data_IF_480567976332
#
_entry.id   IF_480567976332
#
_cell.length_a   1.000
_cell.length_b   1.000
_cell.length_c   1.000
_cell.angle_alpha   90.00
_cell.angle_beta   90.00
_cell.angle_gamma   90.00
#
_symmetry.space_group_name_H-M   'P 1'
#
loop_
_entity.id
_entity.type
_entity.pdbx_description
1 polymer ?
#
# COMPACT_ATOMS: atom_id res chain seq x y z
N UNK A 1 18.67 12.88 -1.72
CA UNK A 1 17.57 11.15 -2.19
C UNK A 1 16.58 10.72 -1.56
N UNK A 2 16.16 11.22 -0.79
CA UNK A 2 14.76 11.42 0.00
C UNK A 2 13.61 12.20 -1.63
N UNK A 3 13.46 12.82 -2.03
CA UNK A 3 13.16 14.08 -2.93
C UNK A 3 13.66 13.10 -4.12
N UNK A 4 14.19 12.23 -4.20
CA UNK A 4 14.79 11.52 -5.56
C UNK A 4 14.07 10.14 -5.62
N UNK A 5 13.64 9.83 -4.64
CA UNK A 5 12.43 8.29 -4.35
C UNK A 5 11.13 8.94 -4.36
N UNK A 6 10.60 10.18 -4.07
CA UNK A 6 9.44 11.04 -4.17
C UNK A 6 9.38 11.22 -5.50
N UNK A 7 10.32 12.15 -6.33
CA UNK A 7 9.74 11.82 -7.95
C UNK A 7 9.94 11.10 -8.71
N UNK A 8 10.51 9.47 -8.09
CA UNK A 8 10.37 8.44 -8.46
C UNK A 8 9.08 7.69 -8.72
N UNK A 9 8.32 7.51 -7.06
CA UNK A 9 6.76 7.43 -7.15
C UNK A 9 6.08 8.55 -7.88
N UNK A 10 6.73 9.74 -8.29
CA UNK A 10 6.16 10.85 -8.62
C UNK A 10 4.85 9.89 -10.20
N UNK A 11 5.34 9.42 -10.46
CA UNK A 11 4.27 8.62 -12.03
C UNK A 11 3.38 7.89 -11.56
N UNK A 12 3.28 7.28 -10.25
CA UNK A 12 1.94 6.39 -9.76
C UNK A 12 0.81 7.17 -9.38
N UNK A 13 1.30 8.20 -8.64
CA UNK A 13 0.00 9.41 -8.94
C UNK A 13 -0.50 10.45 -9.47
N UNK A 14 0.64 10.84 -10.44
CA UNK A 14 0.34 12.26 -11.51
C UNK A 14 -0.35 11.60 -12.51
N UNK A 15 -2.05 11.62 -12.34
CA UNK A 15 -2.30 11.89 -13.84
C UNK A 15 -1.58 12.69 -14.54
N UNK A 16 -1.41 12.43 -15.84
CA UNK A 16 -1.47 13.78 -16.62
C UNK A 16 -2.10 14.82 -16.60
N UNK A 17 -1.89 16.34 -16.80
CA UNK A 17 -2.87 17.15 -16.16
C UNK A 17 -3.56 16.79 -17.44
N UNK A 18 -3.29 16.90 -18.78
CA UNK A 18 -4.25 16.57 -19.33
C UNK A 18 -5.37 15.63 -19.37
N UNK A 19 -4.96 14.61 -18.70
CA UNK A 19 -5.75 13.03 -18.08
C UNK A 19 -6.82 13.59 -17.39
N UNK A 20 -6.32 14.62 -16.32
CA UNK A 20 -6.84 14.98 -14.72
C UNK A 20 -8.36 15.46 -15.13
N UNK A 21 -8.93 16.21 -16.28
CA UNK A 21 -10.30 16.28 -16.36
C UNK A 21 -10.87 15.22 -16.36
N UNK A 22 -10.12 14.65 -17.34
CA UNK A 22 -11.49 13.14 -17.91
C UNK A 22 -11.10 12.18 -16.73
N UNK A 23 -10.36 12.13 -15.87
CA UNK A 23 -10.73 11.18 -14.17
C UNK A 23 -11.40 11.67 -13.69
N UNK A 24 -11.21 12.96 -13.23
CA UNK A 24 -12.53 13.86 -12.32
C UNK A 24 -13.89 13.56 -12.87
N UNK A 25 -14.08 14.48 -14.30
CA UNK A 25 -15.44 13.66 -14.35
C UNK A 25 -15.66 11.98 -14.30
N UNK A 26 -14.70 11.43 -14.63
CA UNK A 26 -15.12 9.89 -14.39
C UNK A 26 -15.67 9.41 -13.50
N UNK A 27 -14.98 10.10 -12.36
CA UNK A 27 -14.60 9.37 -10.92
C UNK A 27 -15.89 10.50 -9.63
N UNK A 28 -16.01 11.70 -9.95
CA UNK A 28 -16.49 12.46 -9.49
C UNK A 28 -17.06 13.90 -9.95
N UNK A 29 -17.73 14.07 -11.20
CA UNK A 29 -18.90 14.51 -12.11
C UNK A 29 -20.08 14.27 -11.72
N UNK A 30 -20.57 12.53 -11.08
CA UNK A 30 -21.70 12.18 -11.23
C UNK A 30 -22.38 12.98 -9.43
N UNK A 31 -21.85 13.14 -8.90
CA UNK A 31 -22.16 13.95 -7.42
C UNK A 31 -21.38 15.48 -7.10
N UNK A 32 -22.66 16.53 -6.18
CA UNK A 32 -22.01 17.41 -5.64
C UNK A 32 -21.68 17.34 -4.28
N UNK A 33 -21.92 15.95 -3.65
CA UNK A 33 -21.87 15.51 -2.12
C UNK A 33 -20.21 15.88 -1.86
N UNK A 34 -19.92 16.60 -0.70
CA UNK A 34 -18.60 16.47 -0.22
C UNK A 34 -17.97 15.19 0.04
N UNK A 35 -18.73 14.71 0.77
CA UNK A 35 -18.62 13.29 1.70
C UNK A 35 -18.25 12.26 0.20
N UNK A 36 -19.46 12.31 -0.62
CA UNK A 36 -19.68 10.75 -1.69
C UNK A 36 -18.21 11.53 -2.56
N UNK A 37 -17.64 12.68 -3.04
CA UNK A 37 -16.76 13.20 -4.17
C UNK A 37 -15.39 12.55 -3.10
N UNK A 38 -15.08 13.08 -1.45
CA UNK A 38 -13.93 12.49 -1.10
C UNK A 38 -14.15 10.41 -1.46
N UNK A 39 -14.95 9.98 -0.95
CA UNK A 39 -15.01 8.23 -1.29
C UNK A 39 -14.68 8.23 -2.72
N UNK A 40 -15.12 8.77 -3.87
CA UNK A 40 -14.83 8.70 -4.74
C UNK A 40 -13.46 9.11 -5.54
N UNK A 41 -12.87 9.61 -5.06
CA UNK A 41 -11.56 10.20 -5.28
C UNK A 41 -10.69 9.15 -4.45
N UNK A 42 -11.24 8.89 -3.43
CA UNK A 42 -10.13 7.64 -2.92
C UNK A 42 -10.51 6.03 -3.60
N UNK A 43 -11.22 5.88 -4.61
CA UNK A 43 -11.46 4.90 -5.41
C UNK A 43 -10.42 5.05 -6.29
N UNK A 44 -10.49 6.32 -6.98
CA UNK A 44 -9.77 6.43 -7.98
C UNK A 44 -7.91 6.13 -7.51
N UNK A 45 -8.00 6.92 -6.53
CA UNK A 45 -6.02 6.54 -6.06
C UNK A 45 -6.45 5.05 -6.13
N UNK A 46 -7.21 4.24 -5.42
CA UNK A 46 -6.79 3.04 -5.01
C UNK A 46 -6.78 2.42 -6.52
N UNK A 47 -7.62 2.47 -7.70
CA UNK A 47 -7.58 2.17 -8.44
C UNK A 47 -6.78 2.24 -9.51
N UNK A 48 -6.04 3.39 -9.40
CA UNK A 48 -4.87 3.88 -9.81
C UNK A 48 -3.89 3.44 -9.77
N UNK A 49 -3.45 2.66 -8.26
CA UNK A 49 -2.20 3.15 -7.59
C UNK A 49 -2.27 1.10 -7.38
N UNK A 50 -2.95 0.64 -7.14
CA UNK A 50 -3.06 -0.88 -7.29
C UNK A 50 -3.96 -1.65 -7.73
N UNK A 51 -5.18 -1.51 -8.03
CA UNK A 51 -5.91 -2.54 -8.62
C UNK A 51 -5.15 -2.31 -10.54
N UNK A 52 -5.23 -1.05 -10.85
CA UNK A 52 -5.12 -1.03 -12.52
C UNK A 52 -3.66 -1.94 -13.13
N UNK A 53 -2.52 -1.30 -12.34
CA UNK A 53 -0.97 -2.07 -12.21
C UNK A 53 -0.92 -3.90 -12.24
N UNK A 54 -2.09 -3.74 -10.63
CA UNK A 54 -2.14 -5.62 -10.74
C UNK A 54 -3.10 -6.01 -11.62
N UNK A 55 -3.78 -5.73 -11.80
CA UNK A 55 -4.70 -6.22 -13.38
C UNK A 55 -3.77 -6.13 -14.66
N UNK A 56 -3.14 -5.32 -15.29
CA UNK A 56 -2.03 -5.47 -16.40
C UNK A 56 -0.95 -6.41 -15.95
N UNK A 57 -0.36 -6.33 -14.33
CA UNK A 57 1.05 -7.37 -14.51
C UNK A 57 0.07 -8.88 -14.24
N UNK A 58 -0.86 -8.73 -13.86
CA UNK A 58 -1.55 -10.01 -13.84
C UNK A 58 -2.06 -10.71 -15.48
N UNK A 59 -2.33 -9.97 -16.04
CA UNK A 59 -2.98 -10.10 -17.78
C UNK A 59 -1.75 -10.70 -18.30
N UNK A 60 -0.41 -9.33 -18.20
CA UNK A 60 0.94 -9.94 -18.96
C UNK A 60 1.08 -11.33 -18.22
N UNK A 61 1.22 -11.43 -17.31
CA UNK A 61 1.74 -12.73 -17.13
C UNK A 61 0.85 -13.79 -17.05
N UNK A 62 -0.53 -13.66 -17.78
CA UNK A 62 -1.29 -15.08 -18.03
C UNK A 62 -1.15 -15.75 -18.98
N UNK A 63 0.12 -15.30 -20.15
CA UNK A 63 0.64 -16.23 -21.28
C UNK A 63 2.76 -16.42 -20.66
N UNK A 64 2.89 -16.07 -20.12
CA UNK A 64 4.53 -16.51 -19.26
C UNK A 64 5.03 -15.80 -18.52
N UNK A 65 4.59 -16.05 -17.22
CA UNK A 65 4.69 -16.32 -15.77
C UNK A 65 5.54 -17.32 -15.49
N UNK A 66 6.90 -17.14 -15.25
CA UNK A 66 8.42 -17.53 -14.77
C UNK A 66 7.91 -18.56 -14.04
N UNK A 67 8.61 -19.91 -13.51
CA UNK A 67 8.40 -20.96 -12.66
C UNK A 67 8.39 -20.45 -11.22
N UNK A 68 9.16 -19.32 -10.99
CA UNK A 68 9.54 -18.90 -10.07
C UNK A 68 8.38 -17.78 -8.96
N UNK A 69 7.77 -17.18 -10.53
CA UNK A 69 6.09 -16.42 -9.97
C UNK A 69 5.27 -17.26 -9.94
N UNK A 70 4.78 -18.52 -10.59
CA UNK A 70 3.81 -19.83 -10.19
C UNK A 70 4.47 -19.94 -8.49
N UNK A 71 5.47 -20.29 -8.30
CA UNK A 71 5.48 -20.91 -6.97
C UNK A 71 5.48 -20.01 -6.04
N UNK A 72 5.79 -18.55 -6.38
CA UNK A 72 5.37 -17.35 -5.19
C UNK A 72 3.76 -17.42 -5.01
N UNK A 73 3.26 -17.22 -6.40
CA UNK A 73 1.76 -17.05 -6.51
C UNK A 73 1.19 -18.03 -5.58
N UNK A 74 1.56 -19.70 -5.92
CA UNK A 74 0.81 -20.96 -5.09
C UNK A 74 1.41 -20.63 -3.60
N UNK A 75 2.56 -20.52 -3.28
CA UNK A 75 2.98 -19.72 -1.75
C UNK A 75 2.03 -19.12 -1.42
N UNK A 76 1.40 -18.16 -2.03
CA UNK A 76 0.55 -16.97 -1.19
C UNK A 76 -0.41 -17.38 -0.98
N UNK A 77 -0.97 -17.67 -1.65
CA UNK A 77 -2.28 -18.58 -1.85
C UNK A 77 -2.57 -19.57 -1.09
N UNK A 78 -1.87 -20.39 -0.51
CA UNK A 78 -1.98 -20.99 0.18
C UNK A 78 -1.41 -20.56 2.15
N UNK A 79 -1.07 -19.08 1.78
CA UNK A 79 -0.72 -18.28 3.33
C UNK A 79 -2.21 -17.79 3.89
N UNK A 80 -2.38 -17.02 2.57
CA UNK A 80 -4.03 -16.58 2.77
C UNK A 80 -5.11 -17.24 3.01
N UNK A 81 -5.25 -18.78 2.28
CA UNK A 81 -5.99 -19.38 2.71
C UNK A 81 -6.18 -19.97 3.91
N UNK A 82 -4.35 -20.41 4.77
CA UNK A 82 -4.25 -20.97 5.73
C UNK A 82 -4.66 -19.40 6.94
N UNK A 83 -4.31 -18.65 6.46
CA UNK A 83 -4.88 -17.51 7.47
C UNK A 83 -6.47 -17.00 7.85
N UNK A 84 -6.94 -16.95 6.62
CA UNK A 84 -8.57 -17.29 6.97
C UNK A 84 -9.18 -18.19 7.30
N UNK A 85 -8.78 -19.72 7.00
CA UNK A 85 -9.04 -20.75 7.83
C UNK A 85 -9.00 -20.55 9.50
N UNK A 86 -8.07 -20.09 9.82
CA UNK A 86 -7.16 -20.24 11.14
C UNK A 86 -6.78 -18.99 12.15
N UNK A 87 -6.91 -18.06 11.28
CA UNK A 87 -6.04 -16.47 11.72
C UNK A 87 -4.39 -16.54 12.08
N UNK A 88 -4.09 -17.80 11.34
CA UNK A 88 -2.60 -18.33 11.08
C UNK A 88 -2.13 -18.50 9.95
N UNK A 89 -1.11 -18.00 9.41
CA UNK A 89 -0.96 -18.19 7.55
C UNK A 89 -0.03 -19.70 7.33
N UNK A 90 0.60 -19.40 8.64
CA UNK A 90 1.50 -21.25 8.63
C UNK A 90 1.06 -22.13 8.44
N UNK A 91 1.88 -23.17 7.86
CA UNK A 91 1.35 -24.94 7.39
C UNK A 91 2.45 -25.60 6.81
N UNK A 92 2.05 -26.48 6.72
CA UNK A 92 3.34 -27.55 5.50
C UNK A 92 3.53 -27.14 4.69
N UNK A 93 4.82 -27.21 4.27
CA UNK A 93 5.58 -26.55 2.98
C UNK A 93 5.44 -25.24 2.60
N UNK A 94 4.93 -24.48 3.34
CA UNK A 94 4.98 -23.46 3.48
C UNK A 94 6.61 -22.57 4.47
N UNK A 95 7.55 -21.59 3.94
CA UNK A 95 8.29 -20.88 4.87
C UNK A 95 7.98 -19.91 6.50
N UNK A 96 8.31 -20.26 7.31
CA UNK A 96 7.37 -19.97 8.80
C UNK A 96 7.93 -18.18 8.60
N UNK A 97 6.03 -18.22 8.85
CA UNK A 97 5.88 -16.86 8.98
C UNK A 97 5.78 -16.13 10.46
N UNK A 98 6.78 -15.35 10.77
CA UNK A 98 6.66 -14.99 12.39
C UNK A 98 5.52 -14.40 12.44
N UNK A 99 4.70 -14.55 13.86
CA UNK A 99 3.61 -13.21 14.35
C UNK A 99 4.34 -11.59 14.60
N UNK A 100 3.68 -11.34 14.03
CA UNK A 100 4.30 -9.55 14.45
C UNK A 100 4.01 -9.34 16.20
N UNK A 101 4.80 -9.68 16.82
CA UNK A 101 4.94 -9.13 18.41
C UNK A 101 6.19 -8.11 18.25
N UNK A 102 6.84 -8.70 20.02
CA UNK A 102 7.50 -6.80 20.34
C UNK A 102 8.80 -6.90 19.39
N UNK A 103 9.25 -8.43 18.59
CA UNK A 103 10.36 -8.34 17.93
C UNK A 103 10.01 -8.15 16.67
N UNK A 104 9.05 -7.81 16.50
CA UNK A 104 8.82 -7.07 15.02
C UNK A 104 9.20 -7.62 13.69
N UNK A 105 8.61 -9.66 14.17
CA UNK A 105 9.46 -10.24 13.12
C UNK A 105 8.02 -10.77 11.92
N UNK A 106 8.71 -10.00 10.53
CA UNK A 106 8.08 -10.33 9.17
C UNK A 106 8.50 -11.18 8.39
N UNK A 107 7.85 -11.66 7.17
CA UNK A 107 8.41 -12.13 5.80
C UNK A 107 8.81 -11.43 4.92
N UNK A 108 9.92 -11.25 4.33
CA UNK A 108 10.04 -10.92 3.33
C UNK A 108 9.64 -11.89 1.95
N UNK A 109 8.76 -11.33 1.21
CA UNK A 109 8.16 -12.30 0.24
C UNK A 109 8.77 -11.98 -1.00
N UNK A 110 9.19 -12.92 -2.01
CA UNK A 110 9.70 -12.92 -2.89
C UNK A 110 11.00 -13.97 -3.74
N UNK A 111 11.71 -14.15 -4.64
CA UNK A 111 12.48 -15.12 -4.95
C UNK A 111 13.17 -15.91 -3.97
N UNK A 112 13.67 -15.21 -3.02
CA UNK A 112 14.17 -15.61 -1.80
C UNK A 112 13.08 -14.91 -0.75
N UNK A 113 12.11 -15.71 -0.30
CA UNK A 113 11.55 -15.78 0.95
C UNK A 113 12.26 -16.39 2.13
N UNK A 114 12.48 -15.34 2.83
CA UNK A 114 13.21 -15.36 3.87
C UNK A 114 12.64 -14.48 5.28
N UNK A 115 12.72 -14.45 6.17
CA UNK A 115 12.08 -14.12 7.73
C UNK A 115 13.24 -12.71 8.05
N UNK A 116 12.37 -12.07 8.45
CA UNK A 116 13.28 -10.18 8.59
C UNK A 116 12.46 -10.05 9.88
N UNK A 117 13.54 -8.89 10.60
CA UNK A 117 12.40 -7.96 11.90
C UNK A 117 12.94 -6.71 11.51
N UNK A 118 11.43 -5.86 12.20
CA UNK A 118 12.34 -4.31 12.66
C UNK A 118 11.79 -3.73 11.30
N UNK A 119 11.01 -4.33 10.18
CA UNK A 119 10.92 -3.36 8.58
C UNK A 119 11.00 -2.13 8.75
N UNK A 120 11.60 -1.82 8.20
CA UNK A 120 11.72 -0.12 7.82
C UNK A 120 11.98 0.50 9.24
N UNK A 121 12.75 0.30 10.38
CA UNK A 121 12.90 0.59 11.28
C UNK A 121 13.35 2.22 11.23
N UNK A 122 14.58 1.97 11.00
CA UNK A 122 15.05 3.61 10.65
C UNK A 122 14.42 4.74 9.97
N UNK A 123 13.59 4.16 9.10
CA UNK A 123 12.80 5.58 8.34
C UNK A 123 11.40 5.75 9.00
N UNK A 124 10.99 4.95 10.14
CA UNK A 124 9.84 4.68 11.08
C UNK A 124 10.10 6.09 11.90
N UNK A 125 11.56 5.62 12.52
CA UNK A 125 11.74 6.44 13.48
C UNK A 125 12.13 7.99 13.15
N UNK A 126 12.95 7.96 11.60
CA UNK A 126 13.02 9.68 10.90
C UNK A 126 11.34 10.16 10.85
N UNK A 127 10.88 8.94 10.75
CA UNK A 127 9.25 10.16 10.03
C UNK A 127 9.02 10.12 11.74
N UNK A 128 8.80 9.71 12.37
CA UNK A 128 8.25 10.55 13.98
C UNK A 128 8.63 11.23 14.51
N UNK A 129 10.43 11.37 14.16
CA UNK A 129 10.37 12.51 14.70
C UNK A 129 9.94 14.21 13.43
N UNK A 130 10.03 13.84 12.39
CA UNK A 130 9.79 15.05 11.34
C UNK A 130 8.45 15.36 11.97
N UNK A 131 7.42 14.23 12.27
CA UNK A 131 6.13 14.33 12.77
C UNK A 131 6.00 15.48 13.94
N UNK A 132 7.13 14.70 15.09
CA UNK A 132 6.66 15.19 16.44
C UNK A 132 7.30 16.97 16.22
N UNK A 133 8.44 17.55 15.35
CA UNK A 133 8.69 18.36 15.16
C UNK A 133 7.57 19.35 14.26
N UNK A 134 6.75 18.80 13.45
CA UNK A 134 5.68 19.44 12.66
C UNK A 134 4.62 19.68 13.54
N UNK A 135 4.03 18.88 14.50
CA UNK A 135 3.34 18.80 15.78
C UNK A 135 3.84 20.11 16.57
N UNK A 136 5.08 20.27 16.93
CA UNK A 136 5.12 21.65 17.89
C UNK A 136 5.35 22.65 17.17
N UNK A 137 5.57 22.86 16.04
CA UNK A 137 5.93 23.80 15.19
C UNK A 137 4.53 24.47 14.49
N UNK A 138 3.21 23.53 14.50
CA UNK A 138 2.10 23.90 14.01
C UNK A 138 0.87 23.77 14.88
N UNK A 139 0.99 23.61 16.54
CA UNK A 139 -0.01 23.22 17.44
C UNK A 139 -1.21 23.18 17.14
N UNK A 140 -2.47 22.19 16.90
CA UNK A 140 -3.76 22.51 17.16
C UNK A 140 -4.43 23.75 16.94
N UNK A 141 -4.75 24.43 16.07
CA UNK A 141 -5.34 25.86 16.73
C UNK A 141 -6.51 24.82 17.31
N UNK A 142 -6.97 25.34 18.67
CA UNK A 142 -7.60 25.42 19.62
C UNK A 142 -9.02 26.13 19.13
N UNK A 143 -10.11 25.35 18.33
CA UNK A 143 -11.28 26.16 17.54
C UNK A 143 -11.92 26.47 19.32
N UNK A 144 -12.00 27.58 19.70
CA UNK A 144 -13.12 28.18 21.08
C UNK A 144 -14.11 28.44 20.65
N UNK A 145 -14.79 26.79 20.33
CA UNK A 145 -16.38 27.36 20.20
C UNK A 145 -16.55 28.21 21.56
N UNK A 146 -16.49 29.24 21.50
CA UNK A 146 -17.46 30.45 22.53
C UNK A 146 -18.96 30.13 22.00
N UNK A 147 -19.58 29.56 23.05
CA UNK A 147 -21.78 29.71 22.71
C UNK A 147 -22.27 30.86 23.15
#
# INVERSE_FOLDING_TARGET
MATTLLWKLYPLVNVPEELAPLATEKYLGGTDDPVKKKELFMDMLADRTFCVPSVIVARSHREGASEEEKNISRMMMKFWANFARTGNPNGEGLPYWPEYDQKEGYLQIGANTQHAQKLKDKEVAMWAEILAKEAVAHPPQKEHIEL
#
